data_IF_757416279532
#
_entry.id   IF_757416279532
#
_cell.length_a   1.000
_cell.length_b   1.000
_cell.length_c   1.000
_cell.angle_alpha   90.00
_cell.angle_beta   90.00
_cell.angle_gamma   90.00
#
_symmetry.space_group_name_H-M   'P 1'
#
loop_
_entity.id
_entity.type
_entity.pdbx_description
1 polymer ?
#
# COMPACT_ATOMS: atom_id res chain seq x y z
N UNK A 1 -1.04 40.63 15.59
CA UNK A 1 -0.45 40.06 14.87
C UNK A 1 -0.40 38.55 15.12
N UNK A 2 0.20 37.90 16.27
CA UNK A 2 0.72 36.64 17.02
C UNK A 2 -0.94 36.41 17.88
N UNK A 3 -1.13 37.34 18.53
CA UNK A 3 -2.73 36.38 19.15
C UNK A 3 -4.30 36.37 18.56
N UNK A 4 -4.29 37.64 17.57
CA UNK A 4 -4.64 37.20 16.40
C UNK A 4 -4.87 35.63 15.79
N UNK A 5 -3.51 35.23 15.56
CA UNK A 5 -3.13 34.10 14.52
C UNK A 5 -3.46 32.68 15.46
N UNK A 6 -3.10 32.94 16.79
CA UNK A 6 -3.86 31.92 18.08
C UNK A 6 -4.84 31.71 17.93
N UNK A 7 -5.74 32.66 18.20
CA UNK A 7 -7.09 32.67 18.35
C UNK A 7 -7.80 32.00 17.33
N UNK A 8 -7.49 32.13 15.82
CA UNK A 8 -8.12 31.75 14.36
C UNK A 8 -7.43 30.55 14.26
N UNK A 9 -5.98 30.03 14.59
CA UNK A 9 -5.92 28.23 14.96
C UNK A 9 -6.77 27.55 15.59
N UNK A 10 -6.95 27.98 17.23
CA UNK A 10 -7.70 27.46 18.07
C UNK A 10 -9.25 27.46 17.50
N UNK A 11 -10.03 28.27 17.10
CA UNK A 11 -11.61 28.12 16.14
C UNK A 11 -11.34 26.95 15.39
N UNK A 12 -9.71 26.87 14.71
CA UNK A 12 -10.14 26.37 13.17
C UNK A 12 -9.93 25.35 12.92
N UNK A 13 -9.00 24.84 14.32
CA UNK A 13 -8.63 23.42 14.71
C UNK A 13 -9.70 22.43 15.24
N UNK A 14 -10.59 23.16 16.36
CA UNK A 14 -11.41 22.86 16.94
C UNK A 14 -12.80 22.68 16.21
N UNK A 15 -12.73 23.37 14.95
CA UNK A 15 -13.84 23.29 13.81
C UNK A 15 -14.06 22.25 13.06
N UNK A 16 -12.72 22.28 12.79
CA UNK A 16 -12.22 20.78 11.65
C UNK A 16 -12.06 19.66 12.50
N UNK A 17 -12.26 19.45 13.88
CA UNK A 17 -12.14 18.41 14.63
C UNK A 17 -13.04 17.68 14.83
N UNK A 18 -14.42 18.56 14.82
CA UNK A 18 -15.89 18.45 14.98
C UNK A 18 -16.50 18.76 13.94
N UNK A 19 -16.39 19.45 12.92
CA UNK A 19 -17.21 18.98 11.66
C UNK A 19 -16.59 18.34 10.74
N UNK A 20 -15.36 17.57 10.73
CA UNK A 20 -14.21 16.90 9.54
C UNK A 20 -14.01 15.78 9.99
N UNK A 21 -13.36 15.36 11.11
CA UNK A 21 -12.27 14.58 11.55
C UNK A 21 -13.29 13.40 12.15
N UNK A 22 -14.22 13.96 12.90
CA UNK A 22 -15.36 12.89 13.98
C UNK A 22 -16.07 12.05 13.27
N UNK A 23 -16.24 12.45 12.18
CA UNK A 23 -17.32 11.79 10.93
C UNK A 23 -16.38 11.42 9.83
N UNK A 24 -14.82 11.00 9.48
CA UNK A 24 -14.41 10.22 8.84
C UNK A 24 -14.22 8.64 8.51
N UNK A 25 -15.37 8.32 7.63
CA UNK A 25 -15.53 6.88 7.69
C UNK A 25 -14.33 6.44 6.19
N UNK A 26 -13.74 5.52 6.82
CA UNK A 26 -13.24 4.44 5.38
C UNK A 26 -13.90 4.36 4.36
N UNK A 27 -13.62 4.14 3.38
CA UNK A 27 -14.32 3.52 2.07
C UNK A 27 -13.59 2.43 2.05
N UNK A 28 -13.97 1.17 2.83
CA UNK A 28 -13.01 0.12 2.60
C UNK A 28 -12.79 -0.46 1.44
N UNK A 29 -13.95 -1.19 0.69
CA UNK A 29 -14.24 -1.45 -0.94
C UNK A 29 -12.87 -0.79 -2.10
N UNK A 30 -13.26 0.70 -1.70
CA UNK A 30 -11.89 1.55 -2.91
C UNK A 30 -10.76 0.91 -2.27
N UNK A 31 -10.63 1.26 -0.93
CA UNK A 31 -9.30 0.52 -0.44
C UNK A 31 -8.85 -0.68 -0.50
N UNK A 32 -9.21 -1.73 -0.56
CA UNK A 32 -9.01 -2.92 -1.17
C UNK A 32 -8.75 -2.76 -2.40
N UNK A 33 -9.15 -2.83 -3.10
CA UNK A 33 -9.24 -2.16 -4.71
C UNK A 33 -8.14 -2.04 -4.79
N UNK A 34 -7.70 -0.84 -4.71
CA UNK A 34 -6.33 -0.23 -4.53
C UNK A 34 -5.25 -0.95 -3.93
N UNK A 35 -4.97 -1.67 -2.78
CA UNK A 35 -3.95 -2.43 -2.47
C UNK A 35 -4.00 -3.57 -3.17
N UNK A 36 -5.40 -4.05 -4.34
CA UNK A 36 -5.13 -5.48 -4.81
C UNK A 36 -4.26 -5.05 -5.95
N UNK A 37 -4.80 -3.77 -6.62
CA UNK A 37 -4.40 -3.44 -8.20
C UNK A 37 -3.08 -2.92 -7.56
N UNK A 38 -1.80 -2.55 -6.79
CA UNK A 38 -0.69 -1.87 -6.43
C UNK A 38 0.01 -2.32 -6.57
N UNK A 39 1.11 -2.20 -7.64
CA UNK A 39 2.13 -3.05 -8.63
C UNK A 39 3.72 -2.66 -7.58
N UNK A 40 3.25 -2.00 -6.17
CA UNK A 40 4.56 -1.53 -5.27
C UNK A 40 4.49 -2.69 -4.30
N UNK A 41 3.39 -3.50 -4.62
CA UNK A 41 3.39 -4.61 -3.60
C UNK A 41 4.77 -6.43 -4.08
N UNK A 42 5.39 -5.96 -5.08
CA UNK A 42 6.20 -6.71 -5.64
C UNK A 42 7.55 -6.60 -4.86
N UNK A 43 7.53 -5.45 -3.93
CA UNK A 43 8.59 -5.06 -2.92
C UNK A 43 8.56 -6.57 -2.15
N UNK A 44 7.78 -7.16 -2.04
CA UNK A 44 7.75 -8.02 -1.12
C UNK A 44 8.27 -9.91 -1.61
N UNK A 45 8.60 -9.26 -3.22
CA UNK A 45 9.31 -10.22 -3.70
C UNK A 45 10.59 -10.64 -3.87
N UNK A 46 11.08 -8.96 -3.66
CA UNK A 46 12.35 -9.28 -3.60
C UNK A 46 13.63 -10.29 -3.23
N UNK A 47 13.15 -10.31 -1.40
CA UNK A 47 14.14 -11.36 -1.20
C UNK A 47 14.23 -13.10 -1.86
N UNK A 48 12.97 -13.39 -2.32
CA UNK A 48 12.82 -14.63 -2.68
C UNK A 48 13.46 -14.65 -4.23
N UNK A 49 12.82 -13.43 -5.07
CA UNK A 49 13.34 -13.58 -6.68
C UNK A 49 14.40 -12.79 -6.41
N UNK A 50 14.59 -12.14 -5.89
CA UNK A 50 15.57 -10.79 -6.28
C UNK A 50 15.06 -9.63 -7.10
N UNK A 51 15.88 -8.42 -7.19
CA UNK A 51 15.32 -7.42 -7.83
C UNK A 51 14.69 -7.03 -9.12
N UNK A 52 15.94 -7.27 -9.84
CA UNK A 52 15.78 -7.84 -11.06
C UNK A 52 14.02 -8.30 -11.77
N UNK A 53 13.97 -9.71 -10.84
CA UNK A 53 12.63 -10.52 -11.65
C UNK A 53 11.90 -9.40 -10.85
N UNK A 54 11.35 -8.49 -9.65
CA UNK A 54 10.28 -8.41 -9.36
C UNK A 54 10.65 -7.06 -10.13
N UNK A 55 11.03 -6.15 -10.64
CA UNK A 55 11.18 -5.39 -11.50
C UNK A 55 10.21 -5.49 -12.72
N UNK A 56 10.64 -6.94 -13.19
CA UNK A 56 10.68 -7.61 -14.51
C UNK A 56 8.94 -8.00 -14.09
N UNK A 57 8.15 -8.32 -13.39
CA UNK A 57 7.05 -8.83 -12.74
C UNK A 57 6.03 -7.28 -12.93
N UNK A 58 6.64 -6.22 -12.32
CA UNK A 58 5.87 -5.36 -11.95
C UNK A 58 5.57 -4.59 -13.58
N UNK A 59 6.86 -4.15 -14.32
CA UNK A 59 6.83 -3.72 -15.63
C UNK A 59 5.46 -4.54 -16.31
N UNK A 60 5.66 -5.92 -16.76
CA UNK A 60 4.72 -6.95 -17.12
C UNK A 60 3.41 -6.87 -16.29
N UNK A 61 2.94 -6.51 -14.97
CA UNK A 61 1.36 -6.42 -14.87
C UNK A 61 1.40 -5.16 -15.29
N UNK A 62 2.06 -3.65 -15.46
CA UNK A 62 2.15 -2.50 -15.90
C UNK A 62 1.20 -3.07 -17.46
N UNK A 63 2.10 -3.18 -18.54
CA UNK A 63 2.09 -3.34 -19.45
C UNK A 63 0.85 -3.81 -20.22
N UNK A 64 0.83 -5.01 -19.30
CA UNK A 64 -0.62 -5.86 -19.48
C UNK A 64 -1.74 -5.79 -18.86
N UNK A 65 -1.71 -4.46 -18.12
CA UNK A 65 -3.10 -4.17 -17.28
C UNK A 65 -3.09 -5.82 -16.79
N UNK A 66 -2.37 -6.07 -15.62
CA UNK A 66 -2.78 -7.61 -15.35
C UNK A 66 -2.48 -7.46 -13.50
N UNK A 67 -2.64 -8.11 -12.64
CA UNK A 67 -2.14 -8.30 -10.94
C UNK A 67 -0.09 -8.28 -11.17
N UNK A 68 0.12 -8.31 -9.72
CA UNK A 68 1.24 -9.18 -9.79
C UNK A 68 1.30 -10.66 -9.81
N UNK A 69 0.42 -10.87 -9.47
CA UNK A 69 0.18 -12.58 -9.51
C UNK A 69 0.00 -13.02 -10.44
N UNK A 70 -0.72 -12.42 -11.55
CA UNK A 70 -0.95 -12.97 -12.68
C UNK A 70 0.51 -13.14 -13.59
N UNK A 71 0.73 -11.46 -13.76
CA UNK A 71 2.23 -11.72 -14.26
C UNK A 71 2.95 -12.01 -13.58
N UNK A 72 3.28 -12.39 -12.49
CA UNK A 72 4.46 -13.34 -11.67
C UNK A 72 4.45 -15.30 -12.12
N UNK A 73 3.15 -15.81 -12.46
CA UNK A 73 2.38 -17.00 -13.08
C UNK A 73 2.43 -16.82 -14.47
N UNK A 74 2.23 -16.08 -14.99
CA UNK A 74 2.86 -15.89 -16.64
C UNK A 74 3.86 -16.12 -16.74
N UNK A 75 5.16 -15.33 -16.21
CA UNK A 75 6.61 -15.09 -16.52
C UNK A 75 7.00 -16.50 -16.15
N UNK A 76 6.60 -16.97 -15.17
CA UNK A 76 7.02 -18.48 -13.85
C UNK A 76 8.10 -18.18 -13.44
N UNK A 77 8.02 -16.97 -12.88
CA UNK A 77 8.56 -16.10 -11.63
C UNK A 77 8.71 -16.91 -10.28
N UNK A 78 7.02 -17.08 -10.22
CA UNK A 78 6.73 -17.42 -8.75
C UNK A 78 5.61 -18.30 -9.26
N UNK A 79 4.98 -19.43 -8.04
CA UNK A 79 4.00 -19.97 -8.25
C UNK A 79 2.99 -19.09 -6.67
N UNK A 80 1.51 -19.65 -7.07
CA UNK A 80 0.40 -18.73 -6.25
C UNK A 80 0.72 -18.84 -4.77
N UNK A 81 1.34 -20.40 -4.38
CA UNK A 81 1.40 -20.26 -2.97
C UNK A 81 2.31 -19.48 -2.43
N UNK A 82 3.71 -19.37 -3.18
CA UNK A 82 4.85 -18.34 -3.11
C UNK A 82 4.50 -16.87 -2.85
N UNK A 83 3.35 -16.12 -3.86
CA UNK A 83 2.69 -14.80 -4.13
C UNK A 83 2.04 -14.88 -2.76
N UNK A 84 1.07 -15.91 -2.21
CA UNK A 84 0.28 -15.75 -1.42
C UNK A 84 0.90 -15.37 0.31
N UNK A 85 1.80 -16.42 -0.04
CA UNK A 85 2.52 -16.28 1.63
C UNK A 85 3.50 -15.17 1.69
N UNK A 86 4.02 -14.73 0.61
CA UNK A 86 5.02 -13.07 0.64
C UNK A 86 4.40 -11.72 0.59
N UNK A 87 3.39 -11.90 -0.07
CA UNK A 87 2.49 -10.86 -0.44
C UNK A 87 1.35 -10.62 0.14
N UNK A 88 1.52 -9.89 1.63
CA UNK A 88 0.55 -9.79 2.76
C UNK A 88 0.63 -8.37 3.17
N UNK A 89 -0.40 -7.54 2.58
CA UNK A 89 -0.13 -6.32 2.76
C UNK A 89 -0.65 -5.92 4.43
N UNK A 90 -1.42 -6.27 4.95
CA UNK A 90 -1.18 -6.38 6.09
C UNK A 90 0.22 -6.65 7.46
N UNK A 91 1.40 -6.97 7.01
CA UNK A 91 2.51 -7.26 7.21
C UNK A 91 3.53 -6.56 6.57
N UNK A 92 2.94 -5.67 5.91
CA UNK A 92 4.04 -4.76 5.20
C UNK A 92 3.90 -3.58 5.96
N UNK A 93 2.92 -2.92 6.72
CA UNK A 93 2.50 -1.90 7.59
C UNK A 93 3.39 -1.97 8.60
N UNK A 94 3.88 -2.65 9.47
CA UNK A 94 4.73 -2.87 10.67
C UNK A 94 6.03 -2.88 10.72
N UNK A 95 6.54 -2.30 11.87
CA UNK A 95 8.39 -2.07 11.63
C UNK A 95 9.21 -3.56 11.43
N UNK A 96 9.84 -4.14 10.21
CA UNK A 96 10.67 -5.03 9.69
C UNK A 96 11.70 -5.14 10.73
N UNK A 97 11.45 -6.46 11.95
CA UNK A 97 12.15 -6.67 12.96
C UNK A 97 12.92 -8.38 12.43
N UNK A 98 14.28 -8.24 11.68
CA UNK A 98 14.66 -9.48 10.65
C UNK A 98 15.05 -10.14 11.98
N UNK A 99 15.12 -10.05 13.34
CA UNK A 99 15.89 -10.79 14.72
C UNK A 99 15.16 -11.06 15.71
N UNK A 100 13.77 -11.17 15.73
CA UNK A 100 13.33 -11.09 16.77
C UNK A 100 12.26 -12.63 16.52
#
# INVERSE_FOLDING_TARGET
NVLRSIELLAIGIDSFAHRCVEGIEANEERIAELVERSLMLVTALVPEIGYDNAATIAKHALMNDQTLKEAGLELGLIDSEIFNRLVRPRDMVSEFHPHR
#
